data_IF_249153199190
#
_entry.id   IF_249153199190
#
_cell.length_a   1.000
_cell.length_b   1.000
_cell.length_c   1.000
_cell.angle_alpha   90.00
_cell.angle_beta   90.00
_cell.angle_gamma   90.00
#
_symmetry.space_group_name_H-M   'P 1'
#
loop_
_entity.id
_entity.type
_entity.pdbx_description
1 polymer ?
#
# COMPACT_ATOMS: atom_id res chain seq x y z
N UNK A 1 -36.54 33.52 36.04
CA UNK A 1 -36.58 34.13 34.40
C UNK A 1 -35.38 33.75 33.26
N UNK A 2 -35.53 33.18 32.32
CA UNK A 2 -34.95 32.22 31.72
C UNK A 2 -34.13 32.82 30.59
N UNK A 3 -32.64 33.43 30.73
CA UNK A 3 -32.06 34.11 30.05
C UNK A 3 -31.09 33.15 28.90
N UNK A 4 -31.87 33.48 27.44
CA UNK A 4 -31.42 32.32 26.15
C UNK A 4 -30.81 33.16 25.44
N UNK A 5 -29.07 32.99 25.45
CA UNK A 5 -28.20 33.93 24.26
C UNK A 5 -28.48 33.44 23.31
N UNK A 6 -28.97 34.00 22.02
CA UNK A 6 -29.45 34.28 20.88
C UNK A 6 -29.87 35.32 20.28
N UNK A 7 -29.33 36.14 19.27
CA UNK A 7 -29.32 37.31 18.77
C UNK A 7 -31.21 37.20 18.60
N UNK A 8 -32.05 37.17 18.75
CA UNK A 8 -33.42 36.99 19.15
C UNK A 8 -33.74 36.48 20.76
N UNK A 9 -33.80 37.44 21.12
CA UNK A 9 -34.06 37.17 23.16
C UNK A 9 -35.73 36.67 22.78
N UNK A 10 -35.54 35.54 22.83
CA UNK A 10 -36.96 34.49 23.81
C UNK A 10 -37.07 34.98 24.79
N UNK A 11 -38.04 36.04 25.27
CA UNK A 11 -38.56 36.06 26.59
C UNK A 11 -39.72 34.93 27.07
N UNK A 12 -39.43 33.97 28.09
CA UNK A 12 -40.63 33.27 28.49
C UNK A 12 -40.85 34.16 29.83
N UNK A 13 -42.01 34.68 29.99
CA UNK A 13 -42.56 35.48 30.96
C UNK A 13 -43.52 33.70 32.07
N UNK A 14 -42.17 33.40 33.08
CA UNK A 14 -43.25 32.34 34.13
C UNK A 14 -44.67 32.51 34.38
N UNK A 15 -45.19 33.49 34.02
CA UNK A 15 -46.57 33.90 34.72
C UNK A 15 -47.66 32.74 33.64
N UNK A 16 -48.08 31.60 34.50
CA UNK A 16 -49.66 31.29 33.41
C UNK A 16 -50.28 31.07 34.31
N UNK A 17 -51.22 31.62 33.79
CA UNK A 17 -52.73 32.15 34.36
C UNK A 17 -53.74 30.44 34.88
N UNK A 18 -53.79 30.61 36.28
CA UNK A 18 -53.81 28.92 36.34
C UNK A 18 -54.99 28.24 35.91
N UNK A 19 -55.84 29.06 35.45
CA UNK A 19 -57.14 28.31 34.31
C UNK A 19 -56.45 28.23 32.89
N UNK A 20 -55.86 28.34 32.55
CA UNK A 20 -54.91 28.18 31.13
C UNK A 20 -54.29 26.84 31.14
N UNK A 21 -53.59 26.17 32.58
CA UNK A 21 -53.08 24.89 32.86
C UNK A 21 -54.00 23.73 32.52
N UNK A 22 -52.78 22.98 31.22
CA UNK A 22 -53.51 22.19 30.75
C UNK A 22 -53.81 20.90 31.72
N UNK A 23 -54.88 20.65 31.90
CA UNK A 23 -55.28 19.22 33.11
C UNK A 23 -55.93 17.80 31.66
N UNK A 24 -53.99 16.64 31.48
CA UNK A 24 -53.61 16.58 32.59
C UNK A 24 -52.21 17.14 32.47
N UNK A 25 -51.60 17.37 33.05
CA UNK A 25 -50.01 18.06 33.18
C UNK A 25 -49.30 16.84 32.49
N UNK A 26 -48.31 17.55 31.87
CA UNK A 26 -47.22 17.06 30.73
C UNK A 26 -46.78 15.89 31.81
N UNK A 27 -46.74 14.67 31.92
CA UNK A 27 -46.56 13.62 32.62
C UNK A 27 -44.81 13.37 32.75
N UNK A 28 -44.40 13.98 34.00
CA UNK A 28 -43.25 13.91 34.11
C UNK A 28 -42.13 13.25 34.14
N UNK A 29 -42.65 12.26 33.39
CA UNK A 29 -41.95 10.91 33.36
C UNK A 29 -41.31 11.78 31.39
N UNK A 30 -41.90 12.06 30.82
CA UNK A 30 -41.62 12.84 29.49
C UNK A 30 -40.49 14.07 30.08
N UNK A 31 -40.45 14.77 31.40
CA UNK A 31 -39.92 15.63 31.57
C UNK A 31 -38.21 15.60 31.75
N UNK A 32 -38.34 14.24 32.87
CA UNK A 32 -36.96 13.27 33.09
C UNK A 32 -36.33 13.04 32.29
N UNK A 33 -36.78 12.29 30.68
CA UNK A 33 -36.53 11.57 29.51
C UNK A 33 -35.76 12.67 28.92
N UNK A 34 -36.71 13.74 28.91
CA UNK A 34 -35.92 14.89 27.59
C UNK A 34 -34.52 15.09 28.99
N UNK A 35 -34.42 15.38 30.34
CA UNK A 35 -33.22 15.65 30.66
C UNK A 35 -32.06 14.31 30.68
N UNK A 36 -33.22 13.45 30.34
CA UNK A 36 -31.84 12.20 30.61
C UNK A 36 -31.33 11.86 29.07
N UNK A 37 -31.87 12.53 28.56
CA UNK A 37 -31.51 12.69 26.87
C UNK A 37 -30.00 13.76 26.52
N UNK A 38 -30.65 15.09 27.37
CA UNK A 38 -29.94 16.41 27.21
C UNK A 38 -28.44 15.75 27.92
N UNK A 39 -28.60 14.98 29.13
CA UNK A 39 -27.78 14.97 29.83
C UNK A 39 -26.47 13.43 29.62
N UNK A 40 -27.47 12.63 29.30
CA UNK A 40 -27.03 11.54 28.86
C UNK A 40 -25.99 11.67 27.41
N UNK A 41 -25.66 13.14 26.62
CA UNK A 41 -25.14 13.39 25.94
C UNK A 41 -23.62 14.24 26.19
N UNK A 42 -23.71 14.89 27.71
CA UNK A 42 -22.50 15.11 28.21
C UNK A 42 -21.43 14.69 28.37
N UNK A 43 -21.60 13.27 28.51
CA UNK A 43 -21.06 12.37 29.22
C UNK A 43 -19.79 12.17 27.87
N UNK A 44 -19.69 12.16 26.28
CA UNK A 44 -19.51 11.00 25.33
C UNK A 44 -18.64 12.24 24.34
N UNK A 45 -18.82 13.56 24.46
CA UNK A 45 -18.27 14.54 23.49
C UNK A 45 -18.59 15.93 23.73
N UNK A 46 -18.23 17.03 24.04
CA UNK A 46 -18.98 18.40 24.77
C UNK A 46 -19.14 18.90 23.18
N UNK A 47 -18.94 18.37 22.05
CA UNK A 47 -19.30 18.89 20.91
C UNK A 47 -21.11 18.34 20.87
N UNK A 48 -21.44 17.32 20.67
CA UNK A 48 -23.10 16.52 21.04
C UNK A 48 -23.91 17.40 22.01
N UNK A 49 -23.19 17.71 22.93
CA UNK A 49 -23.98 18.32 23.90
C UNK A 49 -24.58 19.85 23.50
N UNK A 50 -23.63 20.76 23.01
CA UNK A 50 -24.00 22.03 22.59
C UNK A 50 -24.83 22.12 21.02
N UNK A 51 -24.68 21.16 20.34
CA UNK A 51 -25.63 20.59 19.20
C UNK A 51 -26.79 20.35 19.79
N UNK A 52 -27.22 19.43 20.59
CA UNK A 52 -28.34 19.13 21.10
C UNK A 52 -29.22 20.12 21.44
N UNK A 53 -28.79 21.55 22.12
CA UNK A 53 -28.97 22.35 23.00
C UNK A 53 -29.42 23.22 22.00
N UNK A 54 -28.88 23.79 20.77
CA UNK A 54 -29.21 24.22 19.54
C UNK A 54 -29.98 23.55 19.21
N UNK A 55 -30.51 22.60 18.20
CA UNK A 55 -31.24 21.89 18.37
C UNK A 55 -32.52 21.95 19.05
N UNK A 56 -32.57 22.16 20.36
CA UNK A 56 -33.84 22.07 21.00
C UNK A 56 -33.89 23.44 20.82
N UNK A 57 -33.58 24.17 21.22
CA UNK A 57 -33.56 25.66 21.31
C UNK A 57 -34.11 26.42 19.78
N UNK A 58 -33.86 25.80 18.71
CA UNK A 58 -34.33 25.75 17.41
C UNK A 58 -35.59 25.81 17.45
N UNK A 59 -36.06 24.13 17.67
CA UNK A 59 -37.44 23.54 17.58
C UNK A 59 -38.46 24.15 18.32
N UNK A 60 -37.90 24.61 19.97
CA UNK A 60 -38.21 25.71 20.72
C UNK A 60 -39.13 26.90 20.15
N UNK A 61 -37.68 27.69 19.80
CA UNK A 61 -38.17 28.81 19.09
C UNK A 61 -39.49 28.65 18.39
N UNK A 62 -39.04 27.49 17.08
CA UNK A 62 -40.48 27.77 15.85
C UNK A 62 -41.39 27.16 16.10
N UNK A 63 -41.60 26.45 17.64
CA UNK A 63 -43.06 26.24 17.89
C UNK A 63 -43.82 27.37 18.81
N UNK A 64 -42.82 28.55 19.78
CA UNK A 64 -43.29 29.16 20.77
C UNK A 64 -43.43 30.64 19.82
N UNK A 65 -42.71 30.75 18.63
CA UNK A 65 -42.40 32.26 18.29
C UNK A 65 -44.26 32.49 17.60
N UNK A 66 -45.15 32.07 18.02
CA UNK A 66 -46.53 32.28 17.19
C UNK A 66 -47.28 32.80 18.49
N UNK A 67 -47.51 31.93 19.10
CA UNK A 67 -47.84 33.00 20.59
C UNK A 67 -47.36 34.04 21.49
N UNK A 68 -48.04 34.91 21.43
CA UNK A 68 -47.66 36.04 22.33
C UNK A 68 -46.85 35.83 23.88
N UNK A 69 -46.13 36.76 24.22
CA UNK A 69 -45.12 36.59 25.16
C UNK A 69 -45.41 35.98 26.52
N UNK A 70 -47.11 36.23 26.53
CA UNK A 70 -46.99 36.42 28.08
C UNK A 70 -48.20 34.67 28.41
N UNK A 71 -48.42 34.22 26.95
CA UNK A 71 -49.04 32.75 26.69
C UNK A 71 -47.66 31.71 26.14
N UNK A 72 -46.77 31.75 26.30
CA UNK A 72 -45.49 30.89 26.05
C UNK A 72 -45.32 30.11 26.96
N UNK A 73 -44.99 30.12 27.57
CA UNK A 73 -44.78 29.08 28.89
C UNK A 73 -46.39 27.73 28.86
N UNK A 74 -47.48 28.53 28.96
CA UNK A 74 -48.65 27.73 28.76
C UNK A 74 -48.74 26.79 27.84
N UNK A 75 -48.62 27.46 26.70
CA UNK A 75 -48.33 26.56 25.56
C UNK A 75 -47.45 25.46 25.21
N UNK A 76 -45.94 25.96 25.40
CA UNK A 76 -45.20 25.17 25.67
C UNK A 76 -45.34 23.51 26.14
N UNK A 77 -46.13 23.77 27.61
CA UNK A 77 -46.83 22.86 28.84
C UNK A 77 -47.64 22.14 27.99
N UNK A 78 -48.18 23.03 27.29
CA UNK A 78 -49.46 21.98 26.48
C UNK A 78 -49.20 21.78 25.45
N UNK A 79 -48.02 21.90 24.67
CA UNK A 79 -47.56 21.23 23.48
C UNK A 79 -46.26 20.62 23.54
N UNK A 80 -45.97 19.74 24.98
CA UNK A 80 -44.92 20.22 25.26
C UNK A 80 -44.21 18.47 24.26
N UNK A 81 -45.18 17.68 24.65
CA UNK A 81 -45.03 16.24 23.82
C UNK A 81 -44.92 16.47 22.31
N UNK A 82 -45.63 17.36 21.66
CA UNK A 82 -45.08 17.84 20.19
C UNK A 82 -43.69 17.92 19.81
N UNK A 83 -43.75 18.96 20.87
CA UNK A 83 -42.23 19.95 20.63
C UNK A 83 -41.03 19.12 21.09
N UNK A 84 -41.51 17.89 21.78
CA UNK A 84 -40.32 16.81 22.47
C UNK A 84 -40.14 15.70 20.68
N UNK A 85 -41.31 15.27 20.19
CA UNK A 85 -41.54 14.89 19.04
C UNK A 85 -40.92 15.08 17.88
N UNK A 86 -41.08 16.70 17.91
CA UNK A 86 -40.63 17.64 16.61
C UNK A 86 -38.93 17.87 17.08
N UNK A 87 -38.35 17.52 18.15
CA UNK A 87 -37.02 17.78 18.42
C UNK A 87 -36.00 16.38 17.90
N UNK A 88 -36.90 15.15 18.94
CA UNK A 88 -36.34 13.69 18.22
C UNK A 88 -36.03 13.58 16.95
N UNK A 89 -37.45 14.11 16.31
CA UNK A 89 -36.97 13.61 14.56
C UNK A 89 -35.75 14.53 14.10
N UNK A 90 -35.75 15.75 14.22
CA UNK A 90 -34.62 16.43 14.12
C UNK A 90 -33.29 16.58 14.34
N UNK A 91 -33.35 15.94 15.69
CA UNK A 91 -31.81 15.33 15.77
C UNK A 91 -31.93 14.24 15.36
N UNK A 92 -33.03 13.21 15.38
CA UNK A 92 -32.13 11.68 14.44
C UNK A 92 -32.19 12.55 12.77
N UNK A 93 -32.70 13.30 12.39
CA UNK A 93 -32.45 14.05 10.75
C UNK A 93 -31.26 14.63 10.60
N UNK A 94 -30.17 15.10 11.94
CA UNK A 94 -28.97 15.77 11.98
C UNK A 94 -27.98 14.81 12.77
N UNK A 95 -28.58 13.99 12.91
CA UNK A 95 -27.51 12.80 13.40
C UNK A 95 -27.25 11.54 12.04
N UNK A 96 -28.36 11.70 11.13
CA UNK A 96 -28.55 10.72 9.74
C UNK A 96 -27.39 11.63 9.08
N UNK A 97 -27.68 13.37 8.90
CA UNK A 97 -26.67 13.93 7.74
C UNK A 97 -25.41 14.15 7.99
N UNK A 98 -25.64 14.36 9.55
CA UNK A 98 -23.75 14.44 9.80
C UNK A 98 -23.21 13.12 9.99
N UNK A 99 -23.87 12.04 9.76
CA UNK A 99 -23.44 10.81 9.80
C UNK A 99 -23.24 10.45 8.20
N UNK A 100 -23.68 10.62 7.18
CA UNK A 100 -24.08 10.65 5.97
C UNK A 100 -22.87 11.23 5.75
N UNK A 101 -22.60 12.59 5.72
CA UNK A 101 -21.44 13.50 5.66
C UNK A 101 -20.05 12.73 5.94
N UNK A 102 -20.05 12.33 7.50
CA UNK A 102 -18.73 11.39 7.66
C UNK A 102 -18.44 10.43 6.67
N UNK A 103 -19.57 9.51 6.50
CA UNK A 103 -19.47 8.22 5.45
C UNK A 103 -19.35 8.67 4.49
N UNK A 104 -19.65 9.84 3.27
CA UNK A 104 -19.27 10.30 2.31
C UNK A 104 -17.54 10.94 2.35
N UNK A 105 -17.34 11.65 3.21
CA UNK A 105 -15.94 12.32 3.38
C UNK A 105 -15.02 10.79 3.55
N UNK A 106 -15.30 9.80 4.62
CA UNK A 106 -14.17 8.76 4.24
C UNK A 106 -14.13 7.89 2.71
N UNK A 107 -15.49 7.52 2.74
CA UNK A 107 -15.32 7.22 1.04
C UNK A 107 -14.42 7.91 -0.39
N UNK A 108 -14.83 9.43 0.22
CA UNK A 108 -13.66 9.80 -0.67
C UNK A 108 -12.26 9.89 -0.19
N UNK A 109 -11.78 10.28 0.81
CA UNK A 109 -10.48 9.38 1.26
C UNK A 109 -10.43 8.46 0.80
N UNK A 110 -11.09 7.07 0.91
CA UNK A 110 -11.07 5.90 0.13
C UNK A 110 -10.58 5.64 -1.01
N UNK A 111 -11.68 6.36 -1.99
CA UNK A 111 -11.56 6.27 -3.44
C UNK A 111 -10.36 6.54 -3.89
N UNK A 112 -9.83 8.43 -3.29
CA UNK A 112 -8.28 8.81 -3.50
C UNK A 112 -7.34 7.74 -3.04
N UNK A 113 -6.99 6.57 -1.70
CA UNK A 113 -6.09 5.67 -1.85
C UNK A 113 -6.42 5.12 -2.49
N UNK A 114 -7.57 4.14 -3.07
CA UNK A 114 -7.39 3.37 -3.93
C UNK A 114 -6.62 3.60 -5.56
N UNK A 115 -6.98 4.76 -5.72
CA UNK A 115 -6.48 5.40 -7.07
C UNK A 115 -5.24 5.98 -6.73
N UNK A 116 -4.73 6.02 -5.80
CA UNK A 116 -2.99 6.05 -5.78
C UNK A 116 -2.54 4.48 -5.52
N UNK A 117 -3.06 3.89 -5.02
CA UNK A 117 -2.62 2.14 -4.70
C UNK A 117 -2.51 1.49 -6.35
N UNK A 118 -3.66 2.16 -6.78
CA UNK A 118 -4.43 1.85 -8.21
C UNK A 118 -2.88 2.31 -9.37
N UNK A 119 -2.36 3.03 -9.10
CA UNK A 119 -1.44 4.31 -10.19
C UNK A 119 0.23 3.50 -9.48
N UNK A 120 0.30 3.21 -8.13
CA UNK A 120 1.10 2.47 -8.23
C UNK A 120 1.67 0.90 -8.71
N UNK A 121 0.20 0.55 -9.22
CA UNK A 121 -0.05 -1.00 -9.15
C UNK A 121 0.09 -0.76 -10.51
N UNK A 122 -0.32 -0.10 -11.58
CA UNK A 122 -0.06 0.53 -12.75
C UNK A 122 1.12 0.40 -13.07
N UNK A 123 2.43 1.26 -12.46
CA UNK A 123 3.40 1.20 -12.83
C UNK A 123 4.31 0.18 -12.33
N UNK A 124 4.27 -0.42 -11.63
CA UNK A 124 4.67 -2.19 -11.32
C UNK A 124 4.58 -2.71 -12.59
N UNK A 125 3.18 -2.91 -13.15
CA UNK A 125 2.95 -3.69 -13.69
C UNK A 125 3.03 -3.69 -14.69
N UNK A 126 3.57 -2.40 -15.56
CA UNK A 126 4.16 -1.71 -16.84
C UNK A 126 5.57 -1.96 -16.89
N UNK A 127 6.24 -1.46 -15.56
CA UNK A 127 7.61 -2.59 -15.03
C UNK A 127 7.83 -3.85 -15.55
N UNK A 128 6.80 -4.91 -15.01
CA UNK A 128 7.47 -6.22 -14.82
C UNK A 128 6.88 -6.88 -16.58
N UNK A 129 5.78 -5.93 -17.05
CA UNK A 129 6.16 -6.65 -18.49
C UNK A 129 7.67 -5.67 -19.60
N UNK A 130 8.09 -4.96 -19.22
CA UNK A 130 9.44 -4.57 -19.43
C UNK A 130 10.36 -5.45 -19.21
N UNK A 131 10.27 -5.94 -18.32
CA UNK A 131 11.31 -6.87 -17.58
C UNK A 131 12.02 -8.09 -19.22
N UNK A 132 11.01 -8.94 -19.22
CA UNK A 132 11.03 -9.63 -20.30
C UNK A 132 11.32 -9.26 -21.61
N UNK A 133 10.75 -8.26 -21.69
CA UNK A 133 11.16 -7.74 -22.95
C UNK A 133 12.73 -7.20 -22.89
N UNK A 134 13.37 -6.45 -22.06
CA UNK A 134 14.87 -6.13 -21.75
C UNK A 134 15.72 -7.30 -21.65
N UNK A 135 14.95 -8.44 -21.05
CA UNK A 135 15.77 -9.84 -21.13
C UNK A 135 16.19 -10.16 -22.63
N UNK A 136 15.17 -10.55 -23.71
CA UNK A 136 15.24 -11.18 -24.87
C UNK A 136 15.50 -10.30 -25.97
N UNK A 137 15.56 -8.92 -25.27
CA UNK A 137 16.48 -7.67 -26.47
C UNK A 137 18.01 -8.28 -25.69
N UNK A 138 18.26 -8.47 -24.75
CA UNK A 138 19.37 -8.99 -23.92
C UNK A 138 20.21 -10.23 -24.79
N UNK A 139 18.98 -11.46 -24.89
CA UNK A 139 19.37 -12.46 -25.67
C UNK A 139 19.88 -12.28 -27.33
N UNK A 140 19.50 -11.31 -28.02
CA UNK A 140 19.48 -11.31 -29.26
C UNK A 140 20.70 -10.54 -29.95
N UNK A 141 21.08 -9.34 -28.92
CA UNK A 141 22.54 -8.64 -29.11
C UNK A 141 23.51 -9.18 -28.56
N UNK A 142 23.33 -10.60 -28.31
CA UNK A 142 24.22 -11.12 -27.41
C UNK A 142 25.41 -11.57 -28.23
N UNK A 143 26.56 -11.49 -28.42
CA UNK A 143 28.01 -12.15 -29.31
C UNK A 143 28.90 -12.58 -28.81
N UNK A 144 29.13 -13.82 -28.99
CA UNK A 144 29.73 -14.52 -28.39
C UNK A 144 31.77 -14.13 -28.82
N UNK A 145 31.33 -13.65 -29.88
CA UNK A 145 32.79 -13.65 -30.98
C UNK A 145 33.70 -11.89 -29.99
N UNK A 146 32.76 -11.44 -29.68
CA UNK A 146 33.11 -9.73 -29.23
C UNK A 146 33.34 -9.87 -27.52
N UNK A 147 34.34 -9.66 -27.21
CA UNK A 147 33.78 -9.72 -25.24
C UNK A 147 33.46 -8.16 -25.22
N UNK A 148 34.60 -7.32 -25.84
CA UNK A 148 34.01 -5.68 -25.44
C UNK A 148 32.62 -5.37 -25.41
N UNK A 149 31.55 -6.13 -26.18
CA UNK A 149 30.20 -5.66 -26.44
C UNK A 149 29.91 -6.55 -25.72
N UNK A 150 30.02 -7.17 -25.24
CA UNK A 150 29.35 -8.01 -24.19
C UNK A 150 29.39 -7.69 -22.87
N UNK A 151 30.94 -7.12 -22.71
CA UNK A 151 30.95 -6.40 -21.06
C UNK A 151 30.07 -4.62 -21.43
N UNK A 152 29.95 -3.98 -22.69
CA UNK A 152 29.13 -3.10 -22.99
C UNK A 152 27.87 -3.64 -22.24
N UNK A 153 27.17 -4.32 -22.91
CA UNK A 153 26.22 -4.92 -22.42
C UNK A 153 25.80 -5.15 -21.20
N UNK A 154 26.93 -5.90 -20.75
CA UNK A 154 26.77 -6.12 -19.21
C UNK A 154 26.06 -4.78 -18.48
N UNK A 155 27.53 -3.61 -18.79
CA UNK A 155 27.45 -2.14 -18.08
C UNK A 155 25.99 -1.79 -18.36
N UNK A 156 25.11 -1.49 -19.67
CA UNK A 156 24.31 -1.03 -19.79
C UNK A 156 22.94 -1.63 -19.00
N UNK A 157 22.70 -3.01 -18.46
CA UNK A 157 22.44 -3.30 -17.90
C UNK A 157 22.04 -3.16 -16.82
N UNK A 158 23.21 -3.17 -16.23
CA UNK A 158 23.67 -2.79 -14.94
C UNK A 158 23.06 -1.36 -14.13
N UNK A 159 23.59 -0.57 -14.92
CA UNK A 159 22.92 0.88 -15.09
C UNK A 159 21.65 0.87 -15.22
N UNK A 160 20.94 0.22 -16.28
CA UNK A 160 19.16 0.09 -16.24
C UNK A 160 18.85 -0.36 -14.90
N UNK A 161 19.33 -1.08 -14.40
CA UNK A 161 18.89 -2.03 -13.36
C UNK A 161 19.31 -1.14 -11.98
N UNK A 162 20.06 -0.38 -11.58
CA UNK A 162 20.56 0.63 -10.65
C UNK A 162 19.24 1.65 -11.13
N UNK A 163 18.77 2.22 -12.36
CA UNK A 163 17.68 3.02 -12.20
C UNK A 163 16.72 2.42 -11.79
N UNK A 164 15.75 1.10 -12.53
CA UNK A 164 14.47 0.57 -12.23
C UNK A 164 14.96 0.41 -10.46
N UNK A 165 15.96 0.05 -9.85
CA UNK A 165 15.91 -0.19 -8.40
C UNK A 165 15.45 0.79 -8.02
N UNK A 166 16.14 2.22 -8.05
CA UNK A 166 16.31 3.40 -7.41
C UNK A 166 14.04 3.69 -7.57
N UNK A 167 13.69 3.18 -8.91
CA UNK A 167 12.61 3.59 -9.37
C UNK A 167 11.58 3.01 -7.98
N UNK A 168 11.98 1.69 -7.83
CA UNK A 168 11.14 0.50 -6.82
C UNK A 168 11.53 0.85 -5.38
N UNK A 169 12.35 1.60 -5.20
CA UNK A 169 13.06 2.29 -3.86
C UNK A 169 11.99 3.06 -3.34
N UNK A 170 11.73 4.34 -4.39
CA UNK A 170 11.34 5.47 -4.38
C UNK A 170 9.27 5.15 -4.22
N UNK A 171 8.79 4.26 -4.91
CA UNK A 171 7.51 3.39 -5.02
C UNK A 171 7.49 3.16 -3.47
N UNK A 172 8.51 2.09 -3.21
CA UNK A 172 7.97 1.37 -1.87
C UNK A 172 7.70 2.46 -0.70
N UNK A 173 8.65 3.44 -0.66
CA UNK A 173 8.48 4.58 0.40
C UNK A 173 7.27 6.06 0.48
N UNK A 174 6.80 5.95 -1.06
CA UNK A 174 5.53 6.23 -1.32
C UNK A 174 4.14 5.44 -0.43
N UNK A 175 4.49 3.71 -0.93
CA UNK A 175 3.69 3.21 -0.02
C UNK A 175 3.61 3.10 1.08
N UNK A 176 4.78 3.51 1.58
CA UNK A 176 4.57 2.99 3.56
C UNK A 176 3.99 4.35 4.02
N UNK A 177 4.38 5.55 3.46
CA UNK A 177 4.12 6.72 3.79
C UNK A 177 2.20 7.00 3.10
N UNK A 178 1.69 6.41 2.21
CA UNK A 178 0.11 6.11 2.23
C UNK A 178 -0.26 4.81 2.90
N UNK A 179 0.29 3.93 3.26
CA UNK A 179 -0.19 3.42 4.55
C UNK A 179 -0.16 3.76 5.90
N UNK A 180 0.72 4.51 6.17
CA UNK A 180 0.70 5.45 7.23
C UNK A 180 -0.34 6.45 7.70
N UNK A 181 -0.63 7.12 6.31
CA UNK A 181 -1.55 8.28 6.35
C UNK A 181 -3.52 7.32 6.43
N UNK A 182 -3.45 6.12 5.56
CA UNK A 182 -4.41 4.93 5.68
C UNK A 182 -4.11 5.09 7.62
N UNK A 183 -3.39 4.69 8.06
CA UNK A 183 -3.47 3.79 9.55
C UNK A 183 -3.55 5.32 9.91
N UNK A 184 -3.79 6.19 10.41
CA UNK A 184 -3.73 7.59 10.84
C UNK A 184 -5.10 8.02 10.78
N UNK A 185 -5.48 7.64 9.35
CA UNK A 185 -7.03 8.33 9.25
C UNK A 185 -7.61 7.34 9.76
N UNK A 186 -7.37 6.11 9.99
CA UNK A 186 -8.12 5.05 10.30
C UNK A 186 -8.19 5.37 12.10
N UNK A 187 -6.95 5.89 12.57
CA UNK A 187 -6.92 6.17 14.20
C UNK A 187 -7.99 7.16 14.71
N UNK A 188 -7.63 8.20 13.58
CA UNK A 188 -8.61 9.71 14.04
C UNK A 188 -10.40 9.69 14.00
N UNK A 189 -10.47 7.99 12.86
CA UNK A 189 -12.10 7.95 12.95
C UNK A 189 -12.58 7.09 13.95
N UNK A 190 -11.96 6.26 14.53
CA UNK A 190 -12.15 5.18 15.78
C UNK A 190 -12.09 5.92 16.84
N UNK A 191 -11.16 7.09 17.10
CA UNK A 191 -10.90 8.06 17.90
C UNK A 191 -12.16 8.51 18.38
N UNK A 192 -12.95 9.31 17.13
CA UNK A 192 -14.26 10.32 16.91
C UNK A 192 -15.38 9.56 16.84
N UNK A 193 -15.39 7.84 16.34
CA UNK A 193 -16.69 7.38 16.31
C UNK A 193 -16.59 5.68 17.20
N UNK A 194 -16.58 5.98 18.24
CA UNK A 194 -16.43 4.82 19.18
C UNK A 194 -17.73 3.45 18.57
N UNK A 195 -18.83 3.82 18.42
CA UNK A 195 -20.34 3.26 17.88
C UNK A 195 -20.55 2.40 16.68
N UNK A 196 -19.48 2.87 15.54
CA UNK A 196 -19.38 2.02 14.20
C UNK A 196 -17.80 1.89 13.97
N UNK A 197 -16.56 1.74 14.88
CA UNK A 197 -15.36 1.76 14.81
C UNK A 197 -15.41 0.37 13.78
N UNK A 198 -16.36 -0.82 14.30
CA UNK A 198 -16.18 -1.74 13.54
C UNK A 198 -16.73 -2.20 12.31
N UNK A 199 -17.63 -1.46 11.85
CA UNK A 199 -17.93 -1.23 10.12
C UNK A 199 -17.06 -0.38 9.25
N UNK A 200 -16.40 0.68 9.71
CA UNK A 200 -15.57 0.94 9.49
C UNK A 200 -14.17 0.45 9.13
N UNK A 201 -13.97 0.33 10.43
CA UNK A 201 -12.51 -0.81 10.34
C UNK A 201 -12.74 -2.22 9.13
N UNK A 202 -13.65 -2.89 9.25
CA UNK A 202 -13.79 -3.56 7.45
C UNK A 202 -13.77 -3.24 6.64
N UNK A 203 -13.79 -1.52 6.07
CA UNK A 203 -14.16 -0.79 4.81
C UNK A 203 -12.64 -1.15 4.97
N UNK A 204 -11.25 -0.39 5.83
CA UNK A 204 -9.86 -0.38 6.08
C UNK A 204 -9.71 -1.63 5.57
N UNK A 205 -9.56 -3.09 6.12
CA UNK A 205 -8.74 -3.85 6.14
C UNK A 205 -8.93 -4.25 4.84
N UNK A 206 -9.89 -4.41 3.66
CA UNK A 206 -9.57 -4.29 2.18
C UNK A 206 -8.62 -3.17 1.42
N UNK A 207 -7.94 -2.18 2.15
CA UNK A 207 -7.13 -1.09 1.73
C UNK A 207 -5.42 -1.89 2.21
N UNK A 208 -5.76 -2.35 3.22
CA UNK A 208 -4.65 -3.08 4.20
C UNK A 208 -4.12 -4.52 3.00
N UNK A 209 -5.14 -5.39 2.77
CA UNK A 209 -4.94 -6.65 2.29
C UNK A 209 -4.53 -5.60 0.60
N UNK A 210 -4.78 -4.90 0.08
CA UNK A 210 -4.05 -4.25 -1.15
C UNK A 210 -2.83 -3.83 -0.81
N UNK A 211 -2.71 -3.33 0.15
CA UNK A 211 -1.11 -2.63 0.75
C UNK A 211 -0.23 -3.76 0.51
N UNK A 212 -0.57 -5.08 1.32
CA UNK A 212 0.37 -6.11 1.49
C UNK A 212 -0.04 -6.64 0.20
N UNK A 213 -0.52 -6.83 -1.16
CA UNK A 213 -0.45 -7.23 -2.09
C UNK A 213 0.50 -6.70 -2.94
N UNK A 214 0.66 -5.13 -2.56
CA UNK A 214 1.78 -4.24 -3.51
C UNK A 214 3.13 -4.12 -2.90
N UNK A 215 2.67 -4.62 -1.57
CA UNK A 215 4.30 -4.74 -1.05
C UNK A 215 5.56 -6.39 -1.48
N UNK A 216 4.50 -7.14 -1.48
CA UNK A 216 4.80 -8.49 -1.95
C UNK A 216 5.46 -8.35 -3.28
N UNK A 217 4.38 -7.42 -4.70
CA UNK A 217 4.75 -7.81 -5.57
C UNK A 217 6.00 -6.52 -5.76
N UNK A 218 6.31 -5.75 -5.24
CA UNK A 218 7.57 -4.66 -4.81
C UNK A 218 8.77 -5.84 -4.60
N UNK A 219 8.17 -6.53 -3.57
CA UNK A 219 9.74 -7.70 -3.04
C UNK A 219 10.27 -8.69 -4.23
N UNK A 220 8.85 -8.65 -4.67
CA UNK A 220 9.19 -9.91 -5.59
C UNK A 220 9.80 -9.23 -7.22
N UNK A 221 9.54 -8.48 -7.27
CA UNK A 221 9.56 -7.43 -9.01
C UNK A 221 11.92 -7.29 -8.07
N UNK A 222 11.56 -6.64 -6.49
CA UNK A 222 13.23 -6.41 -6.56
C UNK A 222 14.16 -7.78 -6.69
N UNK A 223 13.61 -9.26 -6.21
CA UNK A 223 14.10 -10.28 -6.25
C UNK A 223 14.67 -10.41 -7.73
N UNK A 224 13.42 -10.50 -8.45
CA UNK A 224 13.63 -10.83 -10.08
C UNK A 224 14.43 -10.06 -10.80
N UNK A 225 14.61 -8.54 -10.40
CA UNK A 225 16.02 -7.41 -10.92
C UNK A 225 17.46 -8.22 -10.71
N UNK A 226 17.45 -8.41 -9.20
CA UNK A 226 18.74 -8.77 -9.10
C UNK A 226 19.00 -9.99 -9.59
N UNK A 227 18.20 -11.17 -9.69
CA UNK A 227 18.28 -12.53 -10.49
C UNK A 227 18.81 -12.08 -11.59
N UNK A 228 18.02 -11.09 -12.70
CA UNK A 228 18.55 -10.83 -13.99
C UNK A 228 19.66 -10.24 -14.34
N UNK A 229 20.14 -9.11 -13.15
CA UNK A 229 21.62 -8.78 -13.28
C UNK A 229 22.61 -9.71 -12.86
N UNK A 230 22.31 -10.63 -11.74
CA UNK A 230 23.33 -11.65 -11.67
C UNK A 230 23.39 -12.83 -12.58
N UNK A 231 22.48 -12.97 -13.54
CA UNK A 231 22.71 -14.25 -14.12
C UNK A 231 22.78 -13.34 -15.46
N UNK A 232 22.96 -12.04 -16.07
CA UNK A 232 23.53 -11.60 -16.55
C UNK A 232 25.27 -11.66 -16.15
N UNK A 233 25.54 -11.36 -15.25
CA UNK A 233 27.08 -10.99 -14.97
C UNK A 233 27.51 -12.41 -14.74
N UNK A 234 27.12 -13.75 -14.62
CA UNK A 234 27.42 -14.80 -14.81
C UNK A 234 27.28 -15.44 -16.34
N UNK A 235 26.47 -15.01 -16.83
CA UNK A 235 27.12 -15.45 -18.56
C UNK A 235 27.52 -14.38 -19.19
N UNK A 236 27.83 -13.63 -18.65
CA UNK A 236 29.27 -12.53 -19.37
C UNK A 236 30.72 -12.98 -18.36
N UNK A 237 30.73 -13.38 -16.96
CA UNK A 237 31.37 -13.92 -16.60
C UNK A 237 31.87 -15.23 -17.44
N UNK A 238 31.41 -16.26 -17.27
CA UNK A 238 31.56 -17.95 -17.48
C UNK A 238 31.75 -18.02 -19.36
N UNK A 239 31.28 -17.16 -20.17
CA UNK A 239 32.16 -16.58 -21.20
C UNK A 239 33.29 -15.72 -21.94
N UNK A 240 33.48 -15.00 -20.74
CA UNK A 240 34.76 -14.54 -20.73
C UNK A 240 36.11 -15.39 -20.56
N UNK A 241 35.75 -16.29 -19.21
CA UNK A 241 36.86 -17.42 -18.30
C UNK A 241 37.90 -17.29 -19.66
N UNK A 242 37.35 -18.35 -20.44
CA UNK A 242 38.36 -19.36 -21.39
C UNK A 242 39.64 -18.11 -22.09
N UNK A 243 38.66 -16.91 -22.35
CA UNK A 243 39.67 -15.50 -23.09
C UNK A 243 40.32 -15.01 -22.47
N UNK A 244 39.99 -14.92 -21.24
CA UNK A 244 40.91 -14.22 -19.94
C UNK A 244 41.73 -15.39 -19.73
N UNK A 245 41.71 -16.72 -19.32
CA UNK A 245 42.72 -17.59 -19.66
C UNK A 245 43.74 -17.95 -20.59
N UNK A 246 43.25 -17.41 -21.85
CA UNK A 246 43.99 -17.33 -22.97
C UNK A 246 45.01 -16.41 -23.01
N UNK A 247 44.46 -15.24 -22.77
CA UNK A 247 45.54 -13.92 -22.49
C UNK A 247 46.92 -13.80 -22.03
N UNK A 248 48.06 -13.67 -22.56
CA UNK A 248 49.00 -13.29 -22.42
C UNK A 248 49.49 -12.86 -20.99
N UNK A 249 48.96 -12.14 -20.20
CA UNK A 249 49.05 -11.97 -18.81
C UNK A 249 49.25 -12.93 -18.06
N UNK A 250 47.55 -13.67 -18.00
CA UNK A 250 47.70 -14.65 -16.93
C UNK A 250 48.72 -15.57 -17.46
N UNK A 251 49.31 -15.87 -18.28
CA UNK A 251 50.39 -17.52 -19.02
C UNK A 251 51.51 -16.81 -18.05
N UNK A 252 51.64 -15.73 -18.24
CA UNK A 252 52.78 -14.76 -17.52
C UNK A 252 52.35 -15.37 -15.40
N UNK A 253 51.84 -14.79 -15.58
CA UNK A 253 51.24 -15.35 -13.76
C UNK A 253 51.20 -16.76 -13.20
N UNK A 254 50.37 -17.54 -14.41
CA UNK A 254 50.76 -18.68 -13.87
C UNK A 254 52.22 -19.44 -14.07
N UNK A 255 52.92 -18.74 -14.58
CA UNK A 255 54.65 -19.16 -14.81
C UNK A 255 55.01 -18.85 -13.75
N UNK A 256 54.69 -17.73 -13.34
CA UNK A 256 55.02 -16.93 -12.31
C UNK A 256 55.24 -17.83 -10.70
N UNK A 257 53.54 -18.10 -10.65
CA UNK A 257 53.08 -19.07 -9.47
C UNK A 257 53.92 -20.50 -9.59
N UNK A 258 53.88 -20.86 -10.80
CA UNK A 258 54.74 -21.96 -11.04
C UNK A 258 56.24 -21.85 -10.63
N UNK A 259 57.12 -20.94 -11.27
CA UNK A 259 58.55 -20.56 -10.51
C UNK A 259 58.60 -20.42 -8.79
N UNK A 260 57.44 -19.91 -8.32
CA UNK A 260 57.65 -19.61 -7.21
C UNK A 260 57.62 -20.84 -6.06
N UNK A 261 56.93 -21.92 -6.78
CA UNK A 261 57.09 -23.26 -5.67
C UNK A 261 58.64 -24.03 -6.31
N UNK A 262 59.28 -24.73 -5.01
CA UNK A 262 60.47 -24.90 -4.89
C UNK A 262 60.67 -26.31 -5.90
N UNK A 263 61.38 -26.79 -6.69
CA UNK A 263 61.32 -27.71 -7.91
C UNK A 263 61.32 -29.23 -6.25
N UNK A 264 60.79 -30.01 -6.56
CA UNK A 264 60.80 -31.14 -5.60
C UNK A 264 62.46 -32.12 -6.63
N UNK A 265 62.84 -31.83 -5.10
CA UNK A 265 64.55 -32.32 -5.37
C UNK A 265 64.09 -33.42 -6.62
N UNK A 266 65.40 -33.55 -7.19
CA UNK A 266 65.94 -34.60 -7.73
C UNK A 266 66.01 -35.78 -7.42
N UNK A 267 64.79 -37.18 -7.32
CA UNK A 267 65.40 -38.27 -7.05
C UNK A 267 66.21 -39.20 -8.24
N UNK A 268 67.34 -40.21 -7.20
CA UNK A 268 68.26 -40.50 -7.52
C UNK A 268 68.21 -41.36 -8.68
N UNK A 269 69.10 -41.08 -9.70
CA UNK A 269 69.00 -41.85 -10.80
C UNK A 269 68.76 -43.56 -10.86
N UNK A 270 68.14 -44.14 -11.33
CA UNK A 270 68.29 -46.42 -11.18
C UNK A 270 69.64 -46.31 -12.22
N UNK A 271 70.39 -46.95 -12.28
CA UNK A 271 71.26 -47.96 -12.54
C UNK A 271 70.83 -48.35 -14.01
N UNK A 272 71.81 -48.73 -15.18
CA UNK A 272 71.21 -49.32 -15.90
C UNK A 272 71.33 -50.72 -16.38
N UNK A 273 70.55 -51.31 -16.43
CA UNK A 273 70.55 -52.99 -17.04
C UNK A 273 69.76 -53.10 -18.67
N UNK A 274 70.70 -54.03 -19.30
CA UNK A 274 70.37 -53.75 -20.90
C UNK A 274 69.34 -55.20 -20.99
N UNK A 275 68.58 -55.14 -21.67
CA UNK A 275 67.76 -56.04 -22.69
C UNK A 275 67.54 -55.14 -23.92
N UNK A 276 67.56 -55.88 -25.07
CA UNK A 276 67.13 -55.69 -26.21
C UNK A 276 66.44 -56.18 -26.84
N UNK A 277 65.31 -55.59 -27.25
CA UNK A 277 64.08 -56.58 -27.86
C UNK A 277 64.02 -56.33 -29.22
N UNK A 278 63.92 -55.80 -30.57
CA UNK A 278 63.67 -55.86 -31.76
C UNK A 278 62.03 -55.56 -31.60
N UNK A 279 61.88 -54.47 -33.14
CA UNK A 279 60.70 -54.66 -33.36
C UNK A 279 59.95 -55.40 -34.21
N UNK A 280 58.77 -55.47 -34.52
CA UNK A 280 58.46 -54.68 -35.99
C UNK A 280 56.92 -54.13 -36.11
N UNK A 281 57.52 -52.73 -37.38
CA UNK A 281 56.64 -52.09 -37.72
C UNK A 281 55.27 -52.19 -38.10
N UNK A 282 54.51 -51.29 -38.74
CA UNK A 282 52.98 -51.14 -38.93
C UNK A 282 52.53 -51.79 -40.41
N UNK A 283 51.17 -51.15 -40.40
CA UNK A 283 50.02 -51.36 -41.47
C UNK A 283 48.73 -51.08 -40.67
N UNK A 284 47.94 -50.31 -41.91
CA UNK A 284 47.99 -49.12 -42.74
C UNK A 284 46.47 -48.40 -42.50
N UNK A 285 45.92 -47.38 -43.24
CA UNK A 285 44.99 -46.68 -42.99
C UNK A 285 43.73 -47.23 -43.50
N UNK A 286 42.43 -47.24 -43.71
CA UNK A 286 40.99 -47.25 -44.42
C UNK A 286 40.39 -46.36 -44.86
N UNK A 287 40.30 -45.55 -45.93
CA UNK A 287 39.17 -44.99 -46.67
C UNK A 287 38.34 -45.43 -46.86
N UNK A 288 37.45 -44.34 -47.25
CA UNK A 288 36.02 -44.48 -48.10
C UNK A 288 35.06 -45.08 -47.52
N UNK A 289 33.29 -44.64 -47.51
CA UNK A 289 33.12 -43.59 -48.46
C UNK A 289 31.54 -42.98 -48.07
N UNK A 290 30.49 -41.94 -48.40
CA UNK A 290 29.74 -41.37 -48.05
C UNK A 290 28.34 -41.93 -48.04
N UNK A 291 27.42 -41.10 -47.54
CA UNK A 291 25.85 -41.46 -48.00
C UNK A 291 25.01 -40.77 -47.49
N UNK A 292 24.52 -39.86 -48.52
CA UNK A 292 23.28 -38.87 -48.14
C UNK A 292 22.37 -39.40 -47.83
N UNK A 293 21.24 -39.46 -46.92
CA UNK A 293 20.02 -38.84 -47.10
C UNK A 293 19.57 -37.92 -46.66
N UNK A 294 18.55 -37.51 -47.69
CA UNK A 294 17.58 -36.24 -47.68
C UNK A 294 16.27 -36.23 -47.44
N UNK A 295 15.46 -35.13 -47.25
CA UNK A 295 13.90 -35.23 -47.04
C UNK A 295 13.87 -35.28 -45.49
N UNK A 296 12.18 -34.77 -45.30
CA UNK A 296 12.03 -32.67 -45.47
C UNK A 296 11.62 -31.78 -44.01
N UNK A 297 11.54 -31.19 -44.61
CA UNK A 297 10.78 -30.02 -43.89
C UNK A 297 8.94 -29.65 -44.21
N UNK A 298 8.52 -29.75 -42.79
CA UNK A 298 7.46 -29.34 -43.13
C UNK A 298 7.76 -28.06 -42.18
#
# INVERSE_FOLDING_TARGET
>A
MLYFLTPDKLIISLKCNPELIPTPLPDLVSVEKLRNELERGSASSNGDHSQRLVLFRKTLWDQLRTYPPGERFCAFLRNFETIFESYTRSYQLWVGAEFNAIEKAVDEKRVKFVSDLNGILGSIQASILSLPLAALILCDKFDPGNPLRNLLLGTMVTVLGVLVWRLLAHQSHTLNDTGEAISAAQADFEAKHLLRAMELRSRFETLVHLKQRVSNSLRFMRRALLAIVLGTWGLVLSLNVPVWLESKPMRWLAQFLRAGLPSPSPSPSPSPSPFAFSSPSPLPPRDALPSSIESPQQ
#
